data_IF_675109565496
#
_entry.id   IF_675109565496
#
_cell.length_a   1.000
_cell.length_b   1.000
_cell.length_c   1.000
_cell.angle_alpha   90.00
_cell.angle_beta   90.00
_cell.angle_gamma   90.00
#
_symmetry.space_group_name_H-M   'P 1'
#
loop_
_entity.id
_entity.type
_entity.pdbx_description
1 polymer ?
#
# COMPACT_ATOMS: atom_id res chain seq x y z
N UNK A 1 -19.00 -12.28 -19.03
CA UNK A 1 -19.07 -11.70 -18.16
C UNK A 1 -18.17 -10.68 -17.85
N UNK A 2 -18.11 -9.60 -17.12
CA UNK A 2 -17.19 -8.47 -16.64
C UNK A 2 -15.87 -8.87 -15.91
N UNK A 3 -14.97 -8.23 -16.13
CA UNK A 3 -13.44 -8.46 -14.45
C UNK A 3 -14.18 -8.01 -13.29
N UNK A 4 -15.09 -7.20 -13.59
CA UNK A 4 -15.68 -7.16 -12.08
C UNK A 4 -16.60 -7.86 -11.62
N UNK A 5 -17.39 -8.62 -12.28
CA UNK A 5 -18.41 -9.77 -11.88
C UNK A 5 -17.19 -11.27 -11.81
N UNK A 6 -16.50 -11.34 -12.32
CA UNK A 6 -15.41 -12.48 -12.43
C UNK A 6 -14.48 -12.54 -11.03
N UNK A 7 -13.72 -11.35 -10.70
CA UNK A 7 -13.26 -10.86 -9.24
C UNK A 7 -14.82 -10.96 -7.99
N UNK A 8 -15.02 -10.69 -8.36
CA UNK A 8 -16.28 -10.57 -7.20
C UNK A 8 -17.14 -12.18 -6.80
N UNK A 9 -17.37 -12.81 -8.16
CA UNK A 9 -17.55 -14.47 -7.67
C UNK A 9 -16.72 -15.40 -7.47
N UNK A 10 -15.10 -14.88 -7.63
CA UNK A 10 -14.19 -15.58 -7.47
C UNK A 10 -14.11 -15.71 -5.58
N UNK A 11 -14.09 -14.44 -5.21
CA UNK A 11 -14.08 -14.16 -3.95
C UNK A 11 -14.73 -15.17 -3.30
N UNK A 12 -16.60 -15.39 -3.86
CA UNK A 12 -17.70 -15.76 -2.88
C UNK A 12 -17.71 -17.53 -3.59
N UNK A 13 -16.14 -18.05 -3.81
CA UNK A 13 -16.13 -19.33 -4.29
C UNK A 13 -17.62 -19.93 -5.48
N UNK A 14 -17.72 -18.85 -6.15
CA UNK A 14 -18.69 -18.96 -7.54
C UNK A 14 -18.22 -19.49 -8.22
N UNK A 15 -18.48 -20.40 -9.87
CA UNK A 15 -17.58 -20.53 -11.04
C UNK A 15 -17.94 -19.08 -11.95
N UNK A 16 -16.53 -18.80 -12.51
CA UNK A 16 -16.60 -17.70 -13.11
C UNK A 16 -15.95 -18.90 -14.73
N UNK A 17 -16.16 -17.72 -15.60
CA UNK A 17 -15.81 -17.92 -17.29
C UNK A 17 -14.42 -18.74 -17.46
N UNK A 18 -13.08 -17.91 -16.12
CA UNK A 18 -11.86 -18.31 -16.18
C UNK A 18 -11.41 -17.93 -15.06
N UNK A 19 -10.54 -18.06 -14.67
CA UNK A 19 -9.51 -17.58 -13.32
C UNK A 19 -9.32 -16.11 -13.32
N UNK A 20 -9.47 -15.18 -12.33
CA UNK A 20 -8.91 -13.81 -12.81
C UNK A 20 -7.69 -13.51 -12.75
N UNK A 21 -7.08 -12.51 -13.74
CA UNK A 21 -5.45 -12.64 -13.28
C UNK A 21 -5.28 -10.87 -13.53
N UNK A 22 -4.13 -10.38 -12.78
CA UNK A 22 -3.78 -9.26 -12.92
C UNK A 22 -2.45 -8.90 -12.54
N UNK A 23 -1.41 -7.86 -13.06
CA UNK A 23 -0.30 -7.87 -13.42
C UNK A 23 -0.25 -6.09 -12.62
N UNK A 24 1.19 -6.30 -12.49
CA UNK A 24 1.09 -4.33 -11.70
C UNK A 24 2.53 -3.87 -11.71
N UNK A 25 3.23 -2.98 -11.72
CA UNK A 25 4.22 -2.98 -12.29
C UNK A 25 4.43 -0.95 -11.67
N UNK A 26 5.36 -0.38 -11.45
CA UNK A 26 6.07 0.60 -11.40
C UNK A 26 5.88 1.34 -12.87
N UNK A 27 5.90 2.61 -13.28
CA UNK A 27 6.35 3.25 -14.72
C UNK A 27 6.77 4.47 -14.30
N UNK A 28 8.24 4.34 -14.20
CA UNK A 28 9.48 5.27 -13.63
C UNK A 28 9.18 6.16 -14.79
N UNK A 29 9.57 7.40 -14.17
CA UNK A 29 9.41 8.75 -15.10
C UNK A 29 8.21 9.50 -15.26
N UNK A 30 7.33 8.36 -15.65
CA UNK A 30 5.78 8.35 -15.52
C UNK A 30 5.04 9.15 -15.10
N UNK A 31 5.20 8.38 -13.93
CA UNK A 31 5.16 8.14 -12.45
C UNK A 31 5.14 9.57 -11.63
N UNK A 32 5.82 10.25 -12.43
CA UNK A 32 5.91 11.50 -11.43
C UNK A 32 4.93 12.59 -11.09
N UNK A 33 4.27 12.18 -12.40
CA UNK A 33 2.62 13.10 -12.83
C UNK A 33 1.33 12.21 -12.53
N UNK A 34 0.21 13.32 -12.19
CA UNK A 34 -0.89 12.69 -11.76
C UNK A 34 -1.31 12.09 -13.24
N UNK A 35 -1.49 13.27 -14.31
CA UNK A 35 -1.67 12.35 -15.86
C UNK A 35 -0.32 11.52 -16.20
N UNK A 36 0.57 11.51 -16.25
CA UNK A 36 1.59 10.26 -16.62
C UNK A 36 1.59 8.83 -16.06
N UNK A 37 1.15 8.95 -14.61
CA UNK A 37 1.03 7.50 -13.78
C UNK A 37 -0.56 7.20 -14.77
N UNK A 38 -1.52 7.64 -14.39
CA UNK A 38 -2.82 7.64 -15.42
C UNK A 38 -3.01 6.93 -16.90
N UNK A 39 -1.96 7.79 -17.81
CA UNK A 39 -2.03 7.25 -19.08
C UNK A 39 -1.54 5.72 -19.11
N UNK A 40 0.22 5.98 -18.14
CA UNK A 40 0.82 4.43 -18.21
C UNK A 40 -0.15 3.38 -17.97
N UNK A 41 -1.06 3.55 -16.46
CA UNK A 41 -1.73 2.71 -16.28
C UNK A 41 -3.02 1.97 -17.21
N UNK A 42 -3.43 3.58 -17.99
CA UNK A 42 -4.66 3.09 -18.87
C UNK A 42 -4.48 2.26 -20.14
N UNK A 43 -2.74 2.78 -20.48
CA UNK A 43 -2.33 1.88 -22.13
C UNK A 43 -1.51 0.56 -21.63
N UNK A 44 -1.20 0.19 -20.47
CA UNK A 44 -0.99 -0.92 -20.10
C UNK A 44 -2.41 -1.85 -19.45
N UNK A 45 -3.97 -1.55 -19.54
CA UNK A 45 -4.81 -1.99 -19.13
C UNK A 45 -5.62 -2.33 -20.31
N UNK A 46 -5.20 -1.42 -21.51
CA UNK A 46 -5.61 -1.71 -22.71
C UNK A 46 -4.81 -2.47 -23.56
N UNK A 47 -3.86 -2.46 -23.23
CA UNK A 47 -2.92 -3.81 -23.94
C UNK A 47 -3.17 -4.90 -23.30
N UNK A 48 -4.05 -5.25 -21.87
CA UNK A 48 -3.25 -7.09 -21.67
C UNK A 48 -4.66 -6.93 -21.30
N UNK A 49 -5.46 -5.76 -20.62
CA UNK A 49 -7.16 -6.19 -20.29
C UNK A 49 -7.37 -7.03 -19.14
N UNK A 50 -6.37 -6.55 -18.16
CA UNK A 50 -6.66 -7.22 -16.56
C UNK A 50 -7.83 -7.23 -16.08
N UNK A 51 -7.75 -8.16 -14.96
CA UNK A 51 -9.22 -8.62 -13.82
C UNK A 51 -9.41 -7.49 -12.71
N UNK A 52 -8.41 -6.60 -13.01
CA UNK A 52 -8.08 -6.10 -11.64
C UNK A 52 -6.94 -4.71 -12.05
N UNK A 53 -7.17 -3.77 -11.62
CA UNK A 53 -6.41 -2.95 -11.42
C UNK A 53 -5.96 -2.21 -10.41
N UNK A 54 -4.42 -2.58 -10.24
CA UNK A 54 -3.49 -2.05 -8.82
C UNK A 54 -2.80 -0.39 -9.60
N UNK A 55 -3.46 0.43 -8.51
CA UNK A 55 -3.02 1.67 -9.12
C UNK A 55 -1.60 1.44 -8.20
N UNK A 56 -0.23 1.71 -9.13
CA UNK A 56 0.78 1.52 -8.53
C UNK A 56 1.50 3.27 -8.77
N UNK A 57 1.46 3.78 -7.67
CA UNK A 57 2.90 5.05 -7.66
C UNK A 57 3.92 5.12 -7.43
N UNK A 58 4.69 6.15 -7.98
CA UNK A 58 6.21 5.92 -7.62
C UNK A 58 6.54 5.50 -6.10
N UNK A 59 7.39 4.70 -6.00
CA UNK A 59 8.12 3.87 -5.08
C UNK A 59 8.29 5.34 -3.96
N UNK A 60 7.61 5.21 -2.86
CA UNK A 60 8.27 5.91 -1.75
C UNK A 60 7.46 6.98 -1.86
N UNK A 61 6.21 6.94 -2.63
CA UNK A 61 5.11 8.34 -2.52
C UNK A 61 4.95 8.83 -1.39
N UNK A 62 4.22 7.27 -0.33
CA UNK A 62 4.11 7.99 0.96
C UNK A 62 5.01 8.54 1.87
N UNK A 63 6.20 8.44 1.80
CA UNK A 63 7.38 8.56 2.21
C UNK A 63 7.78 9.88 1.93
N UNK A 64 7.81 10.17 0.76
CA UNK A 64 7.98 11.65 0.52
C UNK A 64 6.34 12.57 0.53
N UNK A 65 5.39 12.25 0.60
CA UNK A 65 4.10 13.26 1.76
C UNK A 65 4.61 13.23 3.53
N UNK A 66 5.79 12.81 3.97
CA UNK A 66 6.39 13.11 5.29
C UNK A 66 7.61 13.27 5.36
N UNK A 67 7.91 14.36 3.72
CA UNK A 67 9.26 14.79 3.93
C UNK A 67 10.12 14.31 3.13
N UNK A 68 9.96 12.92 2.98
CA UNK A 68 11.15 12.21 2.70
C UNK A 68 12.14 12.38 1.33
N UNK A 69 13.12 12.40 0.74
CA UNK A 69 13.48 12.69 -0.81
C UNK A 69 14.10 11.92 -1.27
N UNK A 70 14.07 11.45 -2.64
CA UNK A 70 14.60 10.07 -3.40
C UNK A 70 15.09 10.56 -4.40
N UNK A 71 16.09 9.94 -4.98
CA UNK A 71 16.45 9.83 -6.18
C UNK A 71 16.06 8.47 -6.78
N UNK A 72 16.35 8.38 -8.31
CA UNK A 72 16.30 7.43 -9.15
C UNK A 72 17.23 6.30 -9.00
N UNK A 73 17.32 4.88 -8.35
CA UNK A 73 18.33 3.81 -7.80
C UNK A 73 18.62 3.79 -9.21
N UNK A 74 20.40 4.18 -9.43
CA UNK A 74 21.37 3.62 -10.89
C UNK A 74 21.54 2.58 -10.47
N UNK A 75 20.80 1.51 -10.66
CA UNK A 75 21.34 0.07 -10.63
C UNK A 75 20.87 -0.62 -12.03
N UNK A 76 20.35 0.42 -13.24
CA UNK A 76 20.06 -0.18 -14.67
C UNK A 76 18.89 -0.94 -15.01
N UNK A 77 18.57 -1.13 -13.53
CA UNK A 77 17.43 -1.92 -13.50
C UNK A 77 16.22 -1.01 -13.85
N UNK A 78 15.21 -1.34 -15.11
CA UNK A 78 13.95 -0.18 -14.74
C UNK A 78 12.67 -0.95 -14.34
N UNK A 79 13.09 -1.32 -12.94
CA UNK A 79 12.10 -1.71 -11.64
C UNK A 79 11.46 -0.60 -11.48
N UNK A 80 11.62 1.12 -11.62
CA UNK A 80 11.11 2.10 -10.98
C UNK A 80 11.17 2.22 -9.32
N UNK A 81 12.61 1.49 -9.07
CA UNK A 81 12.59 1.87 -7.71
C UNK A 81 13.58 3.10 -7.61
N UNK A 82 13.21 3.75 -6.09
CA UNK A 82 13.82 4.95 -5.72
C UNK A 82 14.43 4.67 -4.57
N UNK A 83 15.88 5.36 -4.44
CA UNK A 83 16.44 5.52 -3.07
C UNK A 83 15.85 6.39 -2.36
N UNK A 84 15.95 6.24 -1.06
CA UNK A 84 15.38 7.67 -0.12
C UNK A 84 17.11 8.25 0.89
N UNK A 85 17.53 9.45 0.40
CA UNK A 85 18.77 9.66 0.83
C UNK A 85 18.04 10.61 1.78
N UNK A 86 17.07 11.25 2.02
CA UNK A 86 16.97 12.05 3.29
C UNK A 86 15.63 11.74 3.69
N UNK A 87 15.91 10.80 4.93
CA UNK A 87 14.49 10.49 5.66
C UNK A 87 14.28 11.54 6.62
N UNK A 88 13.04 11.06 6.87
CA UNK A 88 12.19 12.24 7.62
C UNK A 88 12.54 12.38 9.26
N UNK A 89 12.95 10.89 10.05
CA UNK A 89 13.26 10.52 11.19
C UNK A 89 14.97 10.24 11.21
N UNK A 90 15.50 10.93 11.56
CA UNK A 90 16.94 11.29 12.14
C UNK A 90 17.39 10.60 13.50
N UNK A 91 17.10 11.25 14.08
CA UNK A 91 16.85 10.36 15.53
C UNK A 91 15.23 10.06 16.18
N UNK A 92 15.41 9.27 17.42
CA UNK A 92 14.33 9.21 18.21
C UNK A 92 12.96 10.02 17.93
N UNK A 93 13.95 10.95 19.05
CA UNK A 93 13.04 11.73 19.22
C UNK A 93 11.90 13.10 17.69
N UNK A 94 12.72 12.46 16.88
CA UNK A 94 11.88 13.63 15.70
C UNK A 94 10.51 12.37 15.37
N UNK A 95 10.35 11.56 15.89
CA UNK A 95 9.05 10.59 15.88
C UNK A 95 7.83 11.76 16.34
N UNK A 96 8.30 12.56 17.51
CA UNK A 96 7.57 13.49 18.66
C UNK A 96 7.21 14.63 17.30
N UNK A 97 7.48 14.88 16.32
CA UNK A 97 7.65 16.42 15.21
C UNK A 97 6.79 15.56 14.48
N UNK A 98 6.57 14.20 14.06
CA UNK A 98 5.64 13.88 13.42
C UNK A 98 3.97 14.42 13.08
N UNK A 99 3.70 14.87 11.89
CA UNK A 99 2.69 15.78 11.47
C UNK A 99 1.84 14.99 10.63
N UNK A 100 0.35 14.90 10.48
CA UNK A 100 -0.06 13.89 9.50
C UNK A 100 -0.34 14.97 7.75
N UNK A 101 0.20 14.07 7.05
CA UNK A 101 0.74 14.52 5.54
C UNK A 101 -0.93 15.34 4.98
N UNK A 102 -0.83 16.28 4.01
CA UNK A 102 -1.87 16.28 3.70
C UNK A 102 -2.68 16.10 2.49
N UNK A 103 -3.66 15.22 2.36
CA UNK A 103 -3.98 14.96 1.17
C UNK A 103 -4.56 16.18 0.45
N UNK A 104 -4.77 17.28 0.57
CA UNK A 104 -5.15 18.33 -0.31
C UNK A 104 -3.71 18.89 -1.08
N UNK A 105 -2.88 18.35 -1.20
CA UNK A 105 -1.43 18.69 -1.45
C UNK A 105 -0.66 18.04 -1.61
N UNK A 106 0.77 18.54 -2.50
CA UNK A 106 1.48 17.41 -2.49
C UNK A 106 1.52 16.56 -3.33
N UNK A 107 2.48 15.27 -3.02
CA UNK A 107 2.02 13.53 -3.73
C UNK A 107 0.85 13.56 -3.39
N UNK A 108 0.16 13.21 -2.36
CA UNK A 108 -1.14 12.95 -1.83
C UNK A 108 -1.87 13.09 -3.02
N UNK A 109 -2.76 14.59 -3.04
CA UNK A 109 -2.95 15.05 -4.02
C UNK A 109 -3.01 14.73 -5.54
N UNK A 110 -1.89 14.76 -5.60
CA UNK A 110 -1.35 13.89 -6.99
C UNK A 110 -2.20 12.69 -7.51
N UNK A 111 -1.83 11.84 -6.08
CA UNK A 111 -2.10 10.12 -6.49
C UNK A 111 -3.64 10.26 -6.84
N UNK A 112 -4.62 11.50 -5.93
CA UNK A 112 -5.85 11.70 -6.04
C UNK A 112 -6.49 11.71 -6.93
N UNK A 113 -5.87 12.57 -7.75
CA UNK A 113 -5.84 13.08 -9.31
C UNK A 113 -5.31 11.86 -10.20
N UNK A 114 -4.46 11.12 -9.97
CA UNK A 114 -4.20 10.46 -10.88
C UNK A 114 -5.57 9.30 -10.99
N UNK A 115 -6.01 8.48 -9.87
CA UNK A 115 -7.07 7.65 -9.71
C UNK A 115 -8.52 8.58 -9.98
N UNK A 116 -8.74 9.61 -10.23
CA UNK A 116 -9.63 10.10 -11.08
C UNK A 116 -9.38 10.11 -12.70
N UNK A 117 -8.36 10.39 -12.50
CA UNK A 117 -7.71 9.81 -14.16
C UNK A 117 -8.29 8.15 -14.60
N UNK A 118 -7.68 8.04 -13.99
CA UNK A 118 -7.99 6.43 -13.94
C UNK A 118 -9.34 5.77 -14.03
N UNK A 119 -9.77 6.20 -13.15
CA UNK A 119 -11.22 5.79 -13.11
C UNK A 119 -12.21 6.27 -14.45
N UNK A 120 -11.50 7.57 -14.76
CA UNK A 120 -12.87 8.18 -15.97
C UNK A 120 -12.43 7.44 -17.26
N UNK A 121 -10.83 6.72 -17.26
CA UNK A 121 -10.66 5.88 -18.73
C UNK A 121 -11.06 4.19 -18.42
N UNK A 122 -10.98 3.68 -17.36
CA UNK A 122 -10.94 2.56 -16.75
C UNK A 122 -12.78 2.44 -17.18
N UNK A 123 -13.30 3.08 -16.42
CA UNK A 123 -14.87 2.69 -16.34
C UNK A 123 -15.42 1.93 -14.94
N UNK A 124 -16.36 1.26 -15.01
CA UNK A 124 -17.26 0.22 -13.45
C UNK A 124 -16.89 -0.86 -14.08
N UNK A 125 -16.68 -1.70 -15.02
CA UNK A 125 -16.65 -3.27 -15.06
C UNK A 125 -15.31 -3.56 -14.81
N UNK A 126 -14.15 -2.84 -14.32
CA UNK A 126 -12.72 -3.55 -14.01
C UNK A 126 -12.72 -2.66 -12.58
N UNK A 127 -12.51 -3.64 -11.34
CA UNK A 127 -12.07 -3.12 -10.30
C UNK A 127 -10.96 -2.12 -10.08
N UNK A 128 -10.54 -1.18 -9.51
CA UNK A 128 -9.94 -0.58 -9.24
C UNK A 128 -9.17 -0.59 -7.86
N UNK A 129 -7.83 -0.77 -7.40
CA UNK A 129 -7.41 -0.53 -5.99
C UNK A 129 -6.04 0.35 -5.97
N UNK A 130 -6.47 1.29 -4.95
CA UNK A 130 -5.13 1.87 -4.66
C UNK A 130 -4.34 1.07 -3.59
N UNK A 131 -2.83 1.05 -4.28
CA UNK A 131 -2.03 0.46 -3.35
C UNK A 131 -1.21 1.62 -2.03
N UNK A 132 -1.29 1.31 -0.49
CA UNK A 132 -1.13 1.36 0.76
C UNK A 132 -0.29 0.94 1.45
N UNK A 133 0.72 1.40 2.15
CA UNK A 133 1.76 0.72 3.31
C UNK A 133 0.83 0.62 4.21
N UNK A 134 0.80 -0.77 4.98
CA UNK A 134 0.93 -0.79 6.40
C UNK A 134 1.51 0.77 7.09
N UNK A 135 1.10 1.17 8.41
CA UNK A 135 1.37 2.29 9.32
C UNK A 135 3.52 1.50 9.37
N UNK A 136 3.12 0.68 10.01
CA UNK A 136 4.87 -0.13 10.33
C UNK A 136 5.81 -0.21 9.22
N UNK A 137 5.22 -0.53 8.18
CA UNK A 137 6.10 -0.49 6.95
C UNK A 137 6.46 1.01 6.50
N UNK A 138 5.64 2.26 6.35
CA UNK A 138 5.63 3.96 5.80
C UNK A 138 6.32 4.28 7.67
N UNK A 139 6.77 3.58 8.45
CA UNK A 139 7.43 3.78 9.64
C UNK A 139 8.53 3.81 8.96
N UNK A 140 8.95 2.03 8.73
CA UNK A 140 10.39 1.74 8.08
C UNK A 140 10.78 2.73 6.85
N UNK A 141 10.16 2.98 5.74
CA UNK A 141 10.87 3.64 5.17
C UNK A 141 11.12 5.37 5.16
N UNK A 142 10.48 5.69 6.14
CA UNK A 142 10.83 6.96 6.88
C UNK A 142 11.61 6.89 7.88
N UNK A 143 12.06 6.20 8.07
CA UNK A 143 13.38 5.87 9.44
C UNK A 143 14.30 4.99 8.67
N UNK A 144 14.07 4.26 8.07
CA UNK A 144 15.58 3.44 7.75
C UNK A 144 15.84 2.20 8.49
N UNK A 145 17.18 1.72 8.52
CA UNK A 145 17.32 0.80 9.59
C UNK A 145 17.51 0.51 11.19
N UNK A 146 17.49 1.90 11.66
CA UNK A 146 17.24 2.23 13.08
C UNK A 146 15.64 2.33 13.35
N UNK A 147 14.72 1.70 12.66
CA UNK A 147 13.52 1.91 13.39
C UNK A 147 13.35 0.62 14.33
N UNK A 148 14.43 -0.53 13.79
CA UNK A 148 14.00 -1.63 15.05
C UNK A 148 14.51 -1.36 16.27
N UNK A 149 14.88 -0.45 16.39
CA UNK A 149 16.40 0.08 17.53
C UNK A 149 15.16 1.18 18.46
N UNK A 150 15.06 1.91 17.72
CA UNK A 150 13.68 2.86 18.38
C UNK A 150 12.06 2.53 18.61
N UNK A 151 11.74 0.62 18.02
CA UNK A 151 10.64 0.31 18.32
C UNK A 151 10.86 -0.65 19.97
N UNK A 152 12.28 -0.88 19.89
CA UNK A 152 13.02 -1.46 21.44
C UNK A 152 13.12 -0.71 22.44
N UNK A 153 13.70 0.10 22.33
CA UNK A 153 14.51 1.67 23.36
C UNK A 153 13.60 2.61 23.34
N UNK A 154 13.08 2.67 22.42
CA UNK A 154 11.71 4.63 22.24
C UNK A 154 10.48 3.74 22.17
N UNK A 155 9.83 2.84 22.65
CA UNK A 155 8.44 2.52 21.94
C UNK A 155 7.69 3.40 21.85
N UNK A 156 7.20 4.33 22.95
CA UNK A 156 6.43 5.32 22.93
C UNK A 156 6.60 6.21 22.30
N UNK A 157 7.85 6.65 21.88
CA UNK A 157 7.50 8.11 20.98
C UNK A 157 7.72 7.36 19.43
N UNK A 158 7.49 5.88 19.11
CA UNK A 158 7.40 5.17 18.17
C UNK A 158 5.65 5.08 17.81
N UNK A 159 5.34 4.83 19.24
CA UNK A 159 3.47 4.34 18.98
C UNK A 159 2.92 5.70 19.02
N UNK A 160 3.46 7.17 19.70
CA UNK A 160 2.90 8.03 19.28
C UNK A 160 3.03 8.82 17.96
N UNK A 161 3.81 8.05 16.79
CA UNK A 161 4.29 8.61 15.83
C UNK A 161 3.06 7.68 14.68
N UNK A 162 2.92 6.69 14.98
CA UNK A 162 1.91 5.34 14.43
C UNK A 162 0.60 5.66 14.33
N UNK A 163 -0.03 6.40 15.51
CA UNK A 163 -1.14 7.49 15.62
C UNK A 163 -1.17 8.11 14.31
N UNK A 164 -0.42 8.79 14.18
CA UNK A 164 -0.38 9.80 13.02
C UNK A 164 -0.10 9.39 11.88
N UNK A 165 0.61 8.56 11.45
CA UNK A 165 0.88 7.89 10.70
C UNK A 165 -0.27 7.05 9.99
N UNK A 166 -1.06 6.30 11.04
CA UNK A 166 -2.43 5.91 10.44
C UNK A 166 -3.50 6.12 10.49
N UNK A 167 -3.93 7.37 11.02
CA UNK A 167 -4.49 8.70 10.75
C UNK A 167 -4.55 9.39 9.42
N UNK A 168 -3.28 9.44 8.66
CA UNK A 168 -2.57 9.68 7.60
C UNK A 168 -3.11 8.53 6.37
N UNK A 169 -2.65 7.58 6.91
CA UNK A 169 -3.47 6.40 6.31
C UNK A 169 -5.03 5.95 5.64
N UNK A 170 -5.57 6.58 6.79
CA UNK A 170 -6.86 6.12 6.82
C UNK A 170 -7.54 7.42 6.27
N UNK A 171 -7.09 8.14 6.55
CA UNK A 171 -7.75 9.97 5.69
C UNK A 171 -7.66 9.92 4.21
N UNK A 172 -6.19 8.85 3.48
CA UNK A 172 -5.82 8.92 2.42
C UNK A 172 -6.96 7.78 1.48
N UNK A 173 -7.04 6.44 2.64
CA UNK A 173 -7.55 5.67 1.65
C UNK A 173 -8.93 5.84 1.80
N UNK A 174 -9.75 6.35 2.51
CA UNK A 174 -11.48 6.81 2.69
C UNK A 174 -11.41 7.76 1.66
N UNK A 175 -10.44 8.71 1.59
CA UNK A 175 -10.45 9.74 0.32
C UNK A 175 -10.35 8.82 -1.37
N UNK A 176 -9.46 7.77 -1.21
CA UNK A 176 -9.11 7.32 -2.73
C UNK A 176 -10.74 6.05 -3.02
N UNK A 177 -11.23 5.98 -2.19
CA UNK A 177 -12.64 5.40 -2.06
C UNK A 177 -13.62 6.31 -3.00
N UNK A 178 -13.94 7.21 -1.81
CA UNK A 178 -14.65 8.79 -2.51
C UNK A 178 -14.42 9.40 -3.66
N UNK A 179 -13.25 9.04 -4.27
CA UNK A 179 -12.78 9.23 -5.94
C UNK A 179 -12.66 7.95 -6.57
N UNK A 180 -13.69 6.85 -5.99
CA UNK A 180 -13.94 5.88 -6.57
C UNK A 180 -12.93 4.89 -7.13
N UNK A 181 -11.96 4.88 -6.36
CA UNK A 181 -11.67 3.07 -6.24
C UNK A 181 -12.41 2.54 -5.27
N UNK A 182 -12.40 1.32 -6.03
CA UNK A 182 -13.09 0.42 -5.82
C UNK A 182 -12.73 -0.86 -4.26
N UNK A 183 -11.21 -0.57 -3.90
CA UNK A 183 -10.84 -1.19 -2.68
C UNK A 183 -9.35 -0.21 -2.67
N UNK A 184 -8.84 -0.83 -2.11
CA UNK A 184 -7.21 -0.83 -1.62
C UNK A 184 -6.43 -2.14 -1.18
N UNK A 185 -5.41 -2.02 -2.21
CA UNK A 185 -4.35 -2.89 -1.68
C UNK A 185 -3.27 -2.54 -0.71
N UNK A 186 -3.80 -3.27 1.02
CA UNK A 186 -3.05 -3.11 1.75
C UNK A 186 -1.90 -3.89 1.79
N UNK A 187 -0.27 -3.29 2.07
CA UNK A 187 1.18 -3.98 2.02
C UNK A 187 1.58 -4.06 3.52
N UNK A 188 1.97 -4.97 3.87
CA UNK A 188 3.22 -5.28 4.49
C UNK A 188 4.30 -5.79 4.63
N UNK A 189 5.69 -4.93 4.92
CA UNK A 189 6.80 -5.43 4.79
C UNK A 189 7.21 -6.13 6.18
N UNK A 190 6.64 -5.58 7.23
CA UNK A 190 7.19 -6.07 8.32
C UNK A 190 6.85 -6.96 9.11
N UNK A 191 5.75 -7.81 8.71
CA UNK A 191 5.32 -8.85 8.99
C UNK A 191 5.88 -10.24 8.96
N UNK A 192 6.94 -9.88 8.99
CA UNK A 192 8.08 -11.07 9.03
C UNK A 192 8.96 -11.48 10.50
N UNK A 193 9.24 -12.98 11.00
CA UNK A 193 9.85 -13.62 11.95
C UNK A 193 11.21 -13.22 11.32
N UNK A 194 11.75 -12.44 10.15
CA UNK A 194 12.95 -12.22 9.76
C UNK A 194 13.02 -11.00 10.84
N UNK A 195 12.43 -9.97 10.64
CA UNK A 195 12.85 -8.87 11.72
C UNK A 195 12.10 -8.57 13.17
N UNK A 196 10.73 -9.09 13.21
CA UNK A 196 10.06 -8.69 14.44
C UNK A 196 9.41 -10.48 15.20
N UNK A 197 9.36 -10.26 16.14
CA UNK A 197 8.42 -11.35 16.73
C UNK A 197 7.01 -11.05 16.82
N UNK A 198 5.79 -12.34 17.00
CA UNK A 198 4.70 -12.00 16.86
C UNK A 198 4.28 -11.32 17.79
N UNK A 199 4.59 -10.81 19.18
CA UNK A 199 4.62 -10.08 19.65
C UNK A 199 4.45 -8.58 19.78
N UNK A 200 5.89 -8.55 18.94
CA UNK A 200 6.12 -7.21 18.55
C UNK A 200 5.45 -6.29 17.42
N UNK A 201 4.76 -7.53 16.80
CA UNK A 201 4.09 -6.94 15.63
C UNK A 201 2.63 -7.18 15.54
N UNK A 202 1.99 -8.05 16.74
CA UNK A 202 0.79 -7.22 17.83
C UNK A 202 0.72 -5.94 18.15
N UNK A 203 1.46 -5.65 18.82
CA UNK A 203 1.72 -4.18 19.23
C UNK A 203 1.96 -3.49 18.64
N UNK A 204 3.24 -3.19 17.48
CA UNK A 204 3.33 -1.75 16.47
C UNK A 204 2.74 -2.18 14.64
N UNK A 205 2.12 -3.45 14.77
CA UNK A 205 1.50 -3.80 13.20
C UNK A 205 -0.08 -3.67 13.35
N UNK A 206 -0.46 -4.90 14.03
CA UNK A 206 -1.95 -5.14 14.09
C UNK A 206 -2.65 -4.34 14.98
N UNK A 207 -2.40 -4.01 16.11
CA UNK A 207 -3.24 -2.50 16.47
C UNK A 207 -3.66 -1.40 15.40
N UNK A 208 -2.78 -1.10 14.61
CA UNK A 208 -3.01 0.01 13.82
C UNK A 208 -3.24 -0.87 12.29
N UNK A 209 -3.19 -1.83 11.58
CA UNK A 209 -3.90 -2.13 11.17
C UNK A 209 -4.97 -2.41 10.83
N UNK A 210 -5.94 -2.98 11.92
CA UNK A 210 -6.86 -3.13 12.21
C UNK A 210 -7.58 -2.06 12.47
N UNK A 211 -7.41 -0.60 12.94
CA UNK A 211 -8.18 0.17 13.28
C UNK A 211 -7.99 1.09 11.46
N UNK A 212 -7.28 0.66 10.54
CA UNK A 212 -7.84 0.94 9.01
C UNK A 212 -8.70 0.28 8.14
N UNK A 213 -8.20 -1.13 8.12
CA UNK A 213 -8.75 -1.98 7.87
C UNK A 213 -10.46 -2.28 8.12
N UNK A 214 -10.80 -2.10 9.57
CA UNK A 214 -11.89 -2.08 9.85
C UNK A 214 -12.96 -0.84 9.23
N UNK A 215 -11.97 0.23 9.23
CA UNK A 215 -12.77 1.34 9.39
C UNK A 215 -12.93 1.60 7.34
N UNK A 216 -12.44 0.38 7.07
CA UNK A 216 -12.48 0.68 5.57
C UNK A 216 -13.56 -0.59 4.83
N UNK A 217 -13.37 -1.41 5.74
CA UNK A 217 -14.61 -2.43 5.61
C UNK A 217 -15.80 -2.03 5.96
N UNK A 218 -16.24 -1.50 6.60
CA UNK A 218 -17.42 -0.43 6.96
C UNK A 218 -17.75 0.15 5.76
N UNK A 219 -16.62 0.50 5.00
CA UNK A 219 -17.44 1.08 3.78
C UNK A 219 -17.55 0.02 2.33
N UNK A 220 -17.71 -0.73 2.72
CA UNK A 220 -17.75 -2.23 1.69
C UNK A 220 -16.58 -2.23 0.91
N UNK A 221 -15.37 -1.74 1.16
CA UNK A 221 -13.81 -1.53 0.16
C UNK A 221 -13.72 -2.98 0.03
N UNK A 222 -13.34 -3.15 -1.11
CA UNK A 222 -12.25 -4.47 -1.67
C UNK A 222 -10.98 -4.53 -0.66
N UNK A 223 -11.02 -5.26 0.04
CA UNK A 223 -9.36 -5.33 0.73
C UNK A 223 -8.59 -6.51 0.34
N UNK A 224 -7.77 -6.08 -0.54
CA UNK A 224 -6.58 -7.19 -0.82
C UNK A 224 -5.24 -6.87 0.26
N UNK A 225 -4.89 -8.10 1.36
CA UNK A 225 -3.70 -7.61 2.11
C UNK A 225 -2.37 -8.13 1.23
N UNK A 226 -1.43 -7.49 1.01
CA UNK A 226 -0.10 -8.15 0.52
C UNK A 226 0.76 -8.49 1.28
N UNK A 227 1.52 -9.64 1.93
CA UNK A 227 2.27 -10.03 2.06
C UNK A 227 3.85 -10.03 1.42
N UNK A 228 4.76 -9.33 2.56
CA UNK A 228 6.34 -9.44 1.34
C UNK A 228 6.88 -9.91 2.54
N UNK A 229 7.86 -10.87 1.71
CA UNK A 229 8.64 -11.54 2.79
C UNK A 229 8.74 -12.86 2.67
N UNK A 230 9.95 -13.74 3.18
CA UNK A 230 10.31 -15.42 3.20
C UNK A 230 9.52 -16.02 4.44
N UNK A 231 9.91 -15.14 5.66
CA UNK A 231 9.41 -15.74 7.24
C UNK A 231 8.45 -15.18 7.40
N UNK A 232 6.69 -14.88 6.77
CA UNK A 232 5.90 -14.37 6.58
C UNK A 232 5.04 -14.63 8.25
N UNK A 233 4.07 -13.73 8.63
CA UNK A 233 3.23 -13.79 9.79
C UNK A 233 2.02 -14.36 9.43
N UNK A 234 1.81 -15.44 8.16
CA UNK A 234 0.58 -15.68 7.18
C UNK A 234 -0.71 -15.93 8.45
N UNK A 235 -0.35 -17.24 9.62
CA UNK A 235 -1.00 -17.44 10.56
C UNK A 235 -1.78 -16.19 11.10
N UNK A 236 -1.06 -15.24 11.89
CA UNK A 236 -1.96 -14.19 12.09
C UNK A 236 -2.43 -12.82 11.54
N UNK A 237 -1.99 -12.88 10.14
CA UNK A 237 -2.55 -12.03 8.93
C UNK A 237 -4.09 -12.42 8.39
N UNK A 238 -4.17 -13.91 8.39
CA UNK A 238 -5.22 -14.37 7.74
C UNK A 238 -6.72 -13.93 8.33
N UNK A 239 -6.47 -12.97 9.87
CA UNK A 239 -7.66 -13.43 10.68
C UNK A 239 -7.85 -12.00 9.90
N UNK A 240 -7.34 -11.05 9.34
CA UNK A 240 -7.55 -9.45 9.20
C UNK A 240 -9.02 -9.22 8.01
N UNK A 241 -9.47 -8.52 8.53
CA UNK A 241 -11.22 -8.37 8.23
C UNK A 241 -10.51 -7.66 6.23
N UNK A 242 -10.24 -8.89 5.67
CA UNK A 242 -9.82 -8.55 4.48
C UNK A 242 -10.40 -9.69 3.34
N UNK A 243 -10.64 -9.57 1.92
CA UNK A 243 -11.24 -10.13 1.10
C UNK A 243 -10.35 -11.48 0.23
N UNK A 244 -8.91 -10.79 0.06
CA UNK A 244 -8.22 -11.46 -0.69
C UNK A 244 -6.91 -11.50 0.13
N UNK A 245 -6.18 -12.21 0.38
CA UNK A 245 -4.79 -12.35 0.95
C UNK A 245 -3.87 -12.52 -0.48
N UNK A 246 -2.94 -12.20 -0.67
CA UNK A 246 -1.54 -12.23 -1.94
C UNK A 246 -0.21 -12.05 -1.05
N UNK A 247 0.94 -13.34 -1.82
CA UNK A 247 2.03 -12.88 -0.95
C UNK A 247 3.04 -13.72 -2.64
N UNK A 248 4.03 -14.24 -1.94
CA UNK A 248 4.56 -15.23 -3.25
C UNK A 248 5.20 -16.35 -2.67
N UNK A 249 3.76 -16.93 -3.20
CA UNK A 249 3.71 -18.70 -3.23
C UNK A 249 4.37 -19.19 -3.41
N UNK A 250 5.29 -19.07 -4.40
CA UNK A 250 6.32 -19.80 -5.51
C UNK A 250 7.75 -20.04 -3.87
N UNK A 251 7.87 -18.98 -3.43
CA UNK A 251 9.11 -18.93 -2.19
C UNK A 251 8.37 -18.72 -1.01
N UNK A 252 7.62 -18.39 -0.70
CA UNK A 252 7.03 -18.08 0.52
C UNK A 252 5.80 -19.11 0.93
N UNK A 253 6.21 -19.82 2.27
CA UNK A 253 5.13 -21.08 2.33
C UNK A 253 4.08 -19.95 3.44
N UNK A 254 2.46 -20.41 3.19
CA UNK A 254 1.50 -19.54 3.94
C UNK A 254 1.91 -19.88 5.85
N UNK A 255 3.15 -19.79 6.52
CA UNK A 255 2.89 -20.22 7.56
C UNK A 255 3.49 -19.15 8.63
#
# INVERSE_FOLDING_TARGET
MTSRERIYKTMKGKPTDRIPVSLWQHFPDADQTSQGLADSILNFQKKFNFDLVKVTPASGYMTEAFGGKFIPLKTGLQKGIRECVDFPIKNHNDWKKIKPASINQGILKRELEALKLIKKGIGNDVPIVQTIPNPLTLAKTIRGKLLFDDLRNHPNDLKSALDVITDTILTFSLESLKVRADGIFFFTQMASFDFLTEKEYQEFGVKYDLQILNNLAKQNALLILHIHGLNIMFDLLKEYPVQIINWHDQLTAPT
#
